data_IF_758314139944
#
_entry.id   IF_758314139944
#
_cell.length_a   1.000
_cell.length_b   1.000
_cell.length_c   1.000
_cell.angle_alpha   90.00
_cell.angle_beta   90.00
_cell.angle_gamma   90.00
#
_symmetry.space_group_name_H-M   'P 1'
#
loop_
_entity.id
_entity.type
_entity.pdbx_description
1 polymer ?
#
# COMPACT_ATOMS: atom_id res chain seq x y z
N UNK A 1 -20.78 -9.76 -7.99
CA UNK A 1 -20.38 -11.20 -7.14
C UNK A 1 -19.43 -10.60 -5.86
N UNK A 2 -19.00 -9.34 -6.43
CA UNK A 2 -17.51 -8.74 -5.83
C UNK A 2 -18.41 -8.52 -4.05
N UNK A 3 -19.40 -7.70 -3.49
CA UNK A 3 -19.84 -7.53 -2.49
C UNK A 3 -20.05 -8.49 -1.72
N UNK A 4 -20.46 -9.57 -1.54
CA UNK A 4 -20.70 -10.82 -0.88
C UNK A 4 -19.07 -11.19 -0.68
N UNK A 5 -17.97 -11.51 -1.70
CA UNK A 5 -16.78 -11.65 -1.42
C UNK A 5 -16.20 -10.57 -0.51
N UNK A 6 -16.11 -9.62 -0.76
CA UNK A 6 -16.01 -8.51 0.22
C UNK A 6 -15.85 -8.67 1.78
N UNK A 7 -16.99 -9.01 1.51
CA UNK A 7 -17.76 -9.12 2.94
C UNK A 7 -17.46 -10.29 3.63
N UNK A 8 -16.95 -11.20 3.30
CA UNK A 8 -16.37 -12.32 3.73
C UNK A 8 -15.45 -12.40 4.34
N UNK A 9 -14.63 -11.42 3.51
CA UNK A 9 -12.77 -11.24 3.31
C UNK A 9 -12.83 -10.36 4.78
N UNK A 10 -13.43 -9.00 4.75
CA UNK A 10 -14.13 -8.10 5.67
C UNK A 10 -14.39 -8.90 7.09
N UNK A 11 -15.30 -9.53 7.04
CA UNK A 11 -15.41 -10.58 8.28
C UNK A 11 -13.92 -11.44 8.57
N UNK A 12 -13.86 -12.27 8.13
CA UNK A 12 -12.55 -13.32 8.53
C UNK A 12 -11.73 -12.16 8.93
N UNK A 13 -10.98 -11.44 7.95
CA UNK A 13 -9.78 -10.50 8.71
C UNK A 13 -10.29 -9.09 9.94
N UNK A 14 -11.50 -8.87 10.48
CA UNK A 14 -11.72 -8.44 11.59
C UNK A 14 -12.07 -9.68 12.81
N UNK A 15 -12.59 -11.12 12.21
CA UNK A 15 -12.45 -12.18 13.56
C UNK A 15 -10.97 -12.26 13.86
N UNK A 16 -10.05 -12.30 12.61
CA UNK A 16 -8.48 -12.17 13.08
C UNK A 16 -8.24 -11.55 13.85
N UNK A 17 -8.92 -10.05 13.56
CA UNK A 17 -7.99 -8.45 14.56
C UNK A 17 -8.07 -8.95 15.89
N UNK A 18 -10.03 -9.37 16.10
CA UNK A 18 -10.41 -9.81 17.92
C UNK A 18 -9.31 -10.93 18.03
N UNK A 19 -9.35 -12.11 17.43
CA UNK A 19 -8.84 -13.41 17.82
C UNK A 19 -7.21 -12.82 18.43
N UNK A 20 -6.34 -11.88 17.33
CA UNK A 20 -5.13 -11.34 17.65
C UNK A 20 -4.94 -10.43 18.95
N UNK A 21 -6.19 -9.76 19.61
CA UNK A 21 -5.73 -8.68 20.24
C UNK A 21 -5.65 -9.78 21.55
N UNK A 22 -4.36 -8.72 21.97
CA UNK A 22 -4.04 -9.49 23.56
C UNK A 22 -5.20 -9.38 24.59
N UNK A 23 -5.10 -10.05 25.47
CA UNK A 23 -6.99 -9.79 26.75
C UNK A 23 -6.36 -8.79 27.50
N UNK A 24 -4.71 -7.82 27.33
CA UNK A 24 -5.16 -6.90 28.07
C UNK A 24 -5.67 -5.54 27.39
N UNK A 25 -6.45 -4.75 28.90
CA UNK A 25 -7.09 -3.73 28.73
C UNK A 25 -6.37 -2.79 27.69
N UNK A 26 -5.01 -2.15 27.32
CA UNK A 26 -4.47 -1.84 27.05
C UNK A 26 -4.41 -2.34 25.38
N UNK A 27 -4.49 -3.61 25.22
CA UNK A 27 -4.48 -3.91 23.95
C UNK A 27 -5.76 -4.03 23.23
N UNK A 28 -6.91 -3.79 23.95
CA UNK A 28 -8.44 -3.26 23.55
C UNK A 28 -8.08 -1.80 22.55
N UNK A 29 -7.31 -0.78 22.62
CA UNK A 29 -6.93 0.32 22.02
C UNK A 29 -6.36 -0.11 20.37
N UNK A 30 -5.40 -1.01 20.07
CA UNK A 30 -5.29 -1.76 19.03
C UNK A 30 -6.39 -1.90 17.56
N UNK A 31 -7.33 -2.71 18.45
CA UNK A 31 -8.64 -3.19 17.79
C UNK A 31 -9.53 -1.75 16.63
N UNK A 32 -8.95 -0.17 17.05
CA UNK A 32 -9.94 0.41 16.06
C UNK A 32 -9.06 0.23 14.61
N UNK A 33 -8.26 0.54 14.76
CA UNK A 33 -7.33 0.02 13.36
C UNK A 33 -6.96 -0.43 12.66
N UNK A 34 -6.95 -2.11 13.77
CA UNK A 34 -6.83 -2.89 12.51
C UNK A 34 -8.36 -3.32 12.12
N UNK A 35 -9.38 -3.42 12.69
CA UNK A 35 -10.64 -3.44 12.52
C UNK A 35 -11.13 -2.19 10.98
N UNK A 36 -10.15 -0.63 10.61
CA UNK A 36 -10.07 0.01 9.88
C UNK A 36 -9.38 -1.02 8.44
N UNK A 37 -8.33 -1.51 9.24
CA UNK A 37 -7.87 -1.69 7.65
C UNK A 37 -8.13 -2.99 7.55
N UNK A 38 -8.97 -4.03 7.99
CA UNK A 38 -10.34 -4.93 7.58
C UNK A 38 -10.93 -4.76 6.88
N UNK A 39 -11.72 -3.63 7.14
CA UNK A 39 -12.88 -2.83 6.04
C UNK A 39 -12.35 -2.44 5.04
N UNK A 40 -11.19 -1.46 5.03
CA UNK A 40 -10.59 -1.10 3.95
C UNK A 40 -9.64 -2.08 3.11
N UNK A 41 -9.06 -3.31 3.24
CA UNK A 41 -8.52 -4.36 2.79
C UNK A 41 -8.61 -4.29 1.61
N UNK A 42 -10.11 -4.83 1.09
CA UNK A 42 -10.78 -5.45 -0.42
C UNK A 42 -10.59 -4.12 -1.54
N UNK A 43 -10.75 -2.79 -0.89
CA UNK A 43 -10.68 -1.42 -1.53
C UNK A 43 -9.63 -1.27 -2.28
N UNK A 44 -8.49 -1.04 -0.74
CA UNK A 44 -7.09 -1.22 -0.75
C UNK A 44 -6.80 -2.18 -1.86
N UNK A 45 -6.50 -3.21 -1.97
CA UNK A 45 -6.01 -3.82 -2.98
C UNK A 45 -6.68 -3.69 -4.21
N UNK A 46 -7.93 -3.15 -4.51
CA UNK A 46 -8.55 -3.42 -5.85
C UNK A 46 -7.95 -1.90 -6.52
N UNK A 47 -8.30 -0.82 -5.37
CA UNK A 47 -7.71 0.53 -5.92
C UNK A 47 -6.04 0.27 -6.54
N UNK A 48 -5.47 -0.71 -5.23
CA UNK A 48 -3.62 -0.47 -5.97
C UNK A 48 -3.49 -1.42 -7.37
N UNK A 49 -3.95 -2.53 -7.65
CA UNK A 49 -3.65 -3.34 -8.57
C UNK A 49 -4.80 -2.61 -10.15
N UNK A 50 -5.50 -1.82 -9.70
CA UNK A 50 -6.54 -0.93 -10.96
C UNK A 50 -5.07 -0.05 -10.99
N UNK A 51 -5.46 1.17 -10.37
CA UNK A 51 -4.65 2.66 -10.11
C UNK A 51 -3.25 2.66 -9.99
N UNK A 52 -2.56 1.63 -9.33
CA UNK A 52 -1.41 1.72 -8.89
C UNK A 52 -1.09 3.09 -7.87
N UNK A 53 -2.16 3.26 -7.24
CA UNK A 53 -1.91 4.37 -5.98
C UNK A 53 -3.10 3.94 -4.90
N UNK A 54 -2.50 4.04 -3.69
CA UNK A 54 -3.48 4.08 -2.47
C UNK A 54 -4.12 5.74 -2.06
N UNK A 55 -5.34 5.50 -1.79
CA UNK A 55 -6.18 6.22 -1.66
C UNK A 55 -5.86 6.81 -0.56
N UNK A 56 -5.50 8.39 -0.25
CA UNK A 56 -5.12 9.00 1.27
C UNK A 56 -6.26 8.49 1.69
N UNK A 57 -7.58 8.72 1.49
CA UNK A 57 -8.84 9.07 2.21
C UNK A 57 -8.77 7.55 3.08
N UNK A 58 -8.12 6.45 2.70
CA UNK A 58 -8.45 5.01 3.06
C UNK A 58 -7.28 5.14 3.80
N UNK A 59 -6.22 5.13 3.79
CA UNK A 59 -4.90 5.05 4.49
C UNK A 59 -4.58 6.17 5.90
N UNK A 60 -5.23 7.11 5.34
CA UNK A 60 -4.49 8.60 6.51
C UNK A 60 -5.92 8.51 7.84
N UNK A 61 -7.15 7.45 7.83
CA UNK A 61 -7.76 7.67 9.53
C UNK A 61 -7.16 6.29 10.05
N UNK A 62 -6.63 5.40 9.18
CA UNK A 62 -5.78 3.98 9.73
C UNK A 62 -4.67 4.67 10.32
N UNK A 63 -3.91 5.68 9.89
CA UNK A 63 -2.74 6.10 10.04
C UNK A 63 -3.39 7.17 11.76
N UNK A 64 -4.22 7.55 11.72
CA UNK A 64 -4.88 8.61 13.08
C UNK A 64 -5.30 7.94 13.69
N UNK A 65 -5.71 6.66 13.61
CA UNK A 65 -6.34 5.41 14.30
C UNK A 65 -5.14 4.92 15.09
N UNK A 66 -4.14 4.67 14.51
CA UNK A 66 -3.06 4.36 15.51
C UNK A 66 -1.94 4.97 16.18
N UNK A 67 -1.71 6.73 15.74
CA UNK A 67 -1.63 7.21 16.45
C UNK A 67 -2.55 7.75 18.02
N UNK A 68 -3.99 7.77 17.87
CA UNK A 68 -4.76 7.53 18.36
C UNK A 68 -4.39 6.20 19.50
N UNK A 69 -4.62 5.98 18.89
CA UNK A 69 -4.40 4.23 20.06
C UNK A 69 -2.68 3.99 20.81
N UNK A 70 -2.04 4.45 20.45
CA UNK A 70 -0.33 4.86 20.62
C UNK A 70 -0.77 5.98 22.30
N UNK A 71 -1.53 7.15 21.54
CA UNK A 71 -1.55 8.17 22.52
C UNK A 71 -2.43 7.85 24.22
N UNK A 72 -4.02 6.73 23.45
CA UNK A 72 -4.65 6.34 24.79
C UNK A 72 -3.85 5.72 25.34
N UNK A 73 -3.14 4.59 24.95
CA UNK A 73 -2.14 3.41 25.82
C UNK A 73 -1.04 4.27 26.27
N UNK A 74 -0.16 5.52 26.17
CA UNK A 74 0.49 6.01 26.46
C UNK A 74 -0.17 6.40 27.77
N UNK A 75 -0.96 7.65 27.91
CA UNK A 75 -1.97 8.18 29.14
C UNK A 75 -2.42 7.36 30.17
N UNK A 76 -2.80 6.01 29.34
CA UNK A 76 -2.84 4.97 30.77
C UNK A 76 -1.49 4.28 30.85
N UNK A 77 -0.52 4.08 30.37
CA UNK A 77 0.47 3.74 31.39
C UNK A 77 0.80 4.45 32.40
N UNK A 78 0.86 6.21 31.87
CA UNK A 78 1.00 7.09 33.22
C UNK A 78 0.39 7.08 34.12
N UNK A 79 -1.28 6.91 33.83
CA UNK A 79 -2.41 7.02 34.96
C UNK A 79 -2.07 5.61 35.66
N UNK A 80 -1.55 4.47 35.38
CA UNK A 80 -0.99 3.31 36.00
C UNK A 80 0.30 3.15 36.59
N UNK A 81 1.19 4.53 36.76
CA UNK A 81 2.32 4.55 37.21
C UNK A 81 3.04 3.58 36.54
N UNK A 82 2.99 3.49 35.34
CA UNK A 82 4.06 2.53 34.13
C UNK A 82 4.70 4.42 33.80
N UNK A 83 6.06 3.53 33.47
CA UNK A 83 6.92 4.78 32.89
C UNK A 83 6.69 5.32 31.54
N UNK A 84 7.15 6.43 30.69
CA UNK A 84 6.96 6.65 30.00
C UNK A 84 7.74 6.36 28.47
N UNK A 85 8.76 5.41 29.19
CA UNK A 85 9.27 4.25 27.98
C UNK A 85 8.68 3.47 27.27
N UNK A 86 7.34 2.47 27.84
CA UNK A 86 6.65 2.09 27.04
C UNK A 86 5.91 2.56 25.75
N UNK A 87 5.82 3.97 26.08
CA UNK A 87 4.98 4.77 24.93
C UNK A 87 5.47 5.25 24.05
N UNK A 88 7.23 5.25 24.33
CA UNK A 88 8.15 5.61 23.35
C UNK A 88 8.91 4.33 22.26
N UNK A 89 8.96 2.97 23.36
CA UNK A 89 8.76 2.02 22.33
C UNK A 89 7.67 1.69 21.59
N UNK A 90 6.41 2.02 21.85
CA UNK A 90 5.64 1.89 20.97
C UNK A 90 5.59 2.67 19.68
N UNK A 91 5.71 3.78 20.05
CA UNK A 91 5.79 4.94 19.20
C UNK A 91 7.44 4.70 18.13
N UNK A 92 8.61 3.86 17.96
CA UNK A 92 9.46 3.78 17.38
C UNK A 92 8.94 3.57 16.30
N UNK A 93 8.51 2.08 16.24
CA UNK A 93 8.44 1.44 14.85
C UNK A 93 7.87 2.01 13.87
N UNK A 94 6.27 3.01 14.21
CA UNK A 94 5.72 3.77 13.30
C UNK A 94 6.36 4.92 12.82
N UNK A 95 7.23 5.82 13.68
CA UNK A 95 8.27 6.77 13.57
C UNK A 95 9.20 6.29 12.47
N UNK A 96 9.96 5.39 12.64
CA UNK A 96 11.36 4.98 11.78
C UNK A 96 10.49 4.49 10.58
N UNK A 97 9.38 3.85 10.44
CA UNK A 97 8.59 3.75 9.11
C UNK A 97 8.22 4.86 8.51
N UNK A 98 8.09 5.73 9.23
CA UNK A 98 7.29 7.15 8.44
C UNK A 98 8.58 7.92 8.08
N UNK A 99 9.40 7.68 8.80
CA UNK A 99 11.23 8.32 8.56
C UNK A 99 11.54 8.25 7.19
N UNK A 100 11.44 6.81 7.05
CA UNK A 100 12.19 5.96 5.97
C UNK A 100 11.52 5.71 4.95
N UNK A 101 10.69 5.72 4.87
CA UNK A 101 9.47 5.64 4.21
C UNK A 101 9.45 7.51 2.97
N UNK A 102 9.30 8.44 4.19
CA UNK A 102 9.25 9.94 3.67
C UNK A 102 10.40 10.25 3.00
N UNK A 103 11.61 9.48 3.63
CA UNK A 103 13.12 9.71 2.71
C UNK A 103 12.65 9.07 1.42
N UNK A 104 12.12 7.92 1.63
CA UNK A 104 12.68 7.12 0.32
C UNK A 104 11.41 7.35 -0.78
N UNK A 105 10.46 8.09 -0.59
CA UNK A 105 9.15 9.04 -1.32
C UNK A 105 9.50 10.57 -1.79
N UNK A 106 10.50 11.30 -1.33
CA UNK A 106 11.78 12.00 -1.66
C UNK A 106 12.33 11.89 -2.75
N UNK A 107 12.89 10.43 -3.11
CA UNK A 107 13.83 10.16 -3.78
C UNK A 107 12.52 9.69 -5.22
N UNK A 108 11.32 8.87 -5.02
CA UNK A 108 10.27 8.99 -6.33
C UNK A 108 10.39 7.49 -5.86
N UNK A 109 10.86 6.63 -4.77
CA UNK A 109 10.45 5.45 -5.03
C UNK A 109 9.36 4.91 -4.34
N UNK A 110 8.34 5.76 -3.25
CA UNK A 110 7.30 5.18 -2.97
C UNK A 110 5.91 6.40 -3.49
N UNK A 111 4.89 5.86 -3.63
CA UNK A 111 4.03 6.96 -3.24
C UNK A 111 3.82 7.56 -1.46
N UNK A 112 3.48 8.42 -1.69
CA UNK A 112 3.04 8.80 0.14
C UNK A 112 1.46 8.18 0.84
N UNK A 113 0.65 7.63 -0.22
CA UNK A 113 0.18 6.58 0.24
C UNK A 113 1.05 5.45 0.47
N UNK A 114 1.64 4.42 0.61
CA UNK A 114 2.46 3.47 0.73
C UNK A 114 2.83 4.04 1.87
N UNK A 115 3.70 5.14 2.16
CA UNK A 115 4.28 5.71 3.41
C UNK A 115 3.40 5.21 4.58
N UNK A 116 2.15 5.89 4.38
CA UNK A 116 1.03 6.14 5.48
C UNK A 116 0.77 4.98 5.51
N UNK A 117 0.72 4.09 5.04
CA UNK A 117 -0.19 2.77 4.84
C UNK A 117 1.18 1.89 5.94
N UNK A 118 2.24 1.67 5.09
CA UNK A 118 2.85 1.15 5.99
C UNK A 118 3.51 1.53 7.52
N UNK A 119 3.29 2.92 8.20
CA UNK A 119 3.27 3.28 8.85
C UNK A 119 2.26 2.64 9.87
N UNK A 120 1.02 3.21 9.20
CA UNK A 120 -0.46 2.48 10.25
C UNK A 120 -0.14 0.99 10.06
N UNK A 121 0.47 0.10 9.73
CA UNK A 121 0.81 -1.04 9.79
C UNK A 121 1.70 -1.34 10.91
N UNK A 122 2.74 -0.92 10.73
CA UNK A 122 3.54 -1.17 11.80
C UNK A 122 3.30 -0.39 13.40
N UNK A 123 2.92 0.39 13.09
CA UNK A 123 2.14 0.85 14.79
C UNK A 123 1.12 -0.44 14.94
N UNK A 124 0.06 -0.08 13.95
CA UNK A 124 -0.71 -1.39 14.45
C UNK A 124 -0.05 -3.01 15.07
N UNK A 125 1.14 -3.14 14.29
CA UNK A 125 1.42 -4.80 14.74
C UNK A 125 2.15 -4.29 15.55
N UNK A 126 2.90 -3.12 16.01
CA UNK A 126 3.69 -3.59 17.01
C UNK A 126 3.10 -3.88 18.52
N UNK A 127 1.87 -2.92 18.62
CA UNK A 127 0.84 -2.94 19.62
C UNK A 127 0.45 -4.36 19.82
N UNK A 128 0.23 -5.24 18.87
CA UNK A 128 -0.22 -6.42 18.74
C UNK A 128 1.14 -7.23 19.66
N UNK A 129 2.14 -7.15 18.67
CA UNK A 129 3.50 -8.02 19.50
C UNK A 129 4.51 -7.69 18.33
N UNK A 130 5.90 -6.44 18.78
CA UNK A 130 6.67 -5.97 18.54
C UNK A 130 7.63 -6.77 17.29
N UNK A 131 7.77 -8.47 17.94
CA UNK A 131 8.33 -9.55 17.20
C UNK A 131 7.76 -9.49 16.05
N UNK A 132 6.36 -9.36 15.51
CA UNK A 132 5.94 -9.63 14.51
C UNK A 132 6.18 -8.76 13.10
N UNK A 133 6.53 -7.69 13.61
CA UNK A 133 7.42 -6.39 12.82
C UNK A 133 8.78 -7.59 11.30
N UNK A 134 9.18 -8.22 11.67
CA UNK A 134 9.76 -9.14 11.17
C UNK A 134 9.21 -10.01 10.28
N UNK A 135 7.98 -10.59 10.72
CA UNK A 135 6.96 -11.36 9.80
C UNK A 135 6.51 -10.30 8.32
N UNK A 136 6.08 -9.20 8.89
CA UNK A 136 5.97 -8.36 8.03
C UNK A 136 6.53 -7.63 6.67
N UNK A 137 7.86 -7.32 7.67
CA UNK A 137 9.05 -6.87 6.61
C UNK A 137 9.34 -8.09 5.61
N UNK A 138 9.62 -9.63 6.09
CA UNK A 138 9.62 -10.24 5.32
C UNK A 138 8.60 -10.62 4.45
N UNK A 139 7.64 -10.59 4.85
CA UNK A 139 6.42 -11.03 3.44
C UNK A 139 6.16 -9.92 2.19
N UNK A 140 6.53 -8.56 3.02
CA UNK A 140 6.52 -7.53 1.79
C UNK A 140 7.45 -7.57 1.51
N UNK A 141 8.59 -7.79 1.83
CA UNK A 141 10.74 -7.73 0.80
C UNK A 141 10.38 -8.61 -0.27
N UNK A 142 9.74 -9.63 -0.13
CA UNK A 142 9.36 -10.85 -0.90
C UNK A 142 8.16 -10.74 -1.96
N UNK A 143 7.01 -9.64 -1.52
CA UNK A 143 5.91 -9.54 -2.51
C UNK A 143 6.60 -8.56 -3.27
N UNK A 144 7.87 -7.67 -2.98
CA UNK A 144 8.66 -6.49 -3.82
C UNK A 144 9.18 -6.95 -4.60
N UNK A 145 10.07 -7.88 -4.13
CA UNK A 145 11.54 -8.87 -5.04
C UNK A 145 10.49 -9.37 -6.08
N UNK A 146 9.33 -10.32 -5.97
CA UNK A 146 8.48 -11.18 -6.53
C UNK A 146 8.21 -9.94 -7.93
N UNK A 147 7.61 -8.87 -7.29
CA UNK A 147 7.05 -7.65 -8.52
C UNK A 147 8.00 -6.91 -8.84
N UNK A 148 9.70 -6.74 -8.93
CA UNK A 148 10.57 -6.55 -9.28
C UNK A 148 10.96 -7.33 -10.25
N UNK A 149 10.98 -8.72 -9.88
CA UNK A 149 11.12 -9.60 -11.54
C UNK A 149 10.46 -10.11 -12.21
N UNK A 150 8.77 -10.25 -11.63
CA UNK A 150 8.11 -10.09 -12.71
C UNK A 150 8.04 -8.57 -13.89
N UNK A 151 8.59 -7.77 -13.21
CA UNK A 151 9.01 -6.52 -14.40
C UNK A 151 10.28 -6.05 -15.32
N UNK A 152 11.21 -6.86 -14.59
CA UNK A 152 12.49 -7.41 -15.48
C UNK A 152 12.08 -8.25 -16.47
N UNK A 153 11.40 -9.23 -16.24
CA UNK A 153 11.24 -10.47 -17.07
C UNK A 153 9.93 -9.78 -18.59
N UNK A 154 9.25 -9.21 -18.00
CA UNK A 154 8.10 -8.73 -18.50
C UNK A 154 8.36 -7.60 -19.97
N UNK A 155 9.88 -7.00 -19.46
CA UNK A 155 10.15 -6.14 -20.65
C UNK A 155 11.16 -6.88 -21.06
N UNK A 156 11.86 -7.69 -21.36
CA UNK A 156 12.44 -8.94 -22.59
C UNK A 156 11.67 -9.42 -23.17
N UNK A 157 10.46 -9.89 -22.90
CA UNK A 157 9.68 -10.10 -24.12
C UNK A 157 8.64 -9.33 -25.27
N UNK A 158 8.70 -8.03 -24.35
CA UNK A 158 8.61 -6.64 -25.66
C UNK A 158 9.57 -6.57 -26.11
N UNK A 159 10.60 -6.44 -26.30
CA UNK A 159 12.05 -6.37 -26.99
C UNK A 159 11.49 -7.49 -28.25
N UNK A 160 11.35 -8.60 -28.28
CA UNK A 160 12.23 -9.74 -28.94
C UNK A 160 10.59 -9.37 -29.94
N UNK A 161 9.28 -8.92 -29.56
CA UNK A 161 7.90 -8.98 -30.81
C UNK A 161 8.34 -7.72 -31.25
N UNK A 162 8.97 -6.69 -31.05
CA UNK A 162 9.26 -5.80 -31.84
C UNK A 162 10.07 -5.85 -33.19
N UNK A 163 10.63 -7.06 -33.37
CA UNK A 163 11.43 -7.01 -34.50
C UNK A 163 11.20 -8.49 -35.53
N UNK A 164 9.89 -8.28 -35.45
CA UNK A 164 9.29 -9.15 -36.82
C UNK A 164 9.72 -8.37 -38.28
N UNK A 165 11.31 -8.33 -38.60
CA UNK A 165 11.57 -7.44 -39.61
C UNK A 165 11.02 -8.20 -40.58
N UNK A 166 9.97 -7.78 -41.99
CA UNK A 166 9.84 -8.59 -43.04
C UNK A 166 8.76 -9.40 -42.88
N UNK A 167 7.40 -9.12 -43.09
CA UNK A 167 6.57 -8.89 -43.79
C UNK A 167 5.65 -8.06 -44.23
N UNK A 168 6.18 -7.08 -45.60
CA UNK A 168 6.02 -7.91 -47.34
C UNK A 168 5.43 -6.97 -47.68
N UNK A 169 5.76 -6.83 -48.86
CA UNK A 169 4.54 -5.77 -50.08
C UNK A 169 4.02 -4.54 -49.38
N UNK A 170 4.27 -3.59 -50.44
CA UNK A 170 4.14 -3.09 -51.45
C UNK A 170 2.75 -3.05 -52.70
N UNK A 171 2.28 -2.26 -51.89
CA UNK A 171 0.25 -1.79 -52.36
C UNK A 171 1.09 -1.05 -53.33
N UNK A 172 1.15 -1.42 -55.32
CA UNK A 172 0.84 -0.01 -55.60
C UNK A 172 -0.43 0.47 -56.29
N UNK A 173 -0.47 2.15 -55.78
CA UNK A 173 -2.05 2.18 -56.93
C UNK A 173 -2.97 2.36 -55.88
N UNK A 174 -3.16 3.97 -55.35
CA UNK A 174 -4.35 4.98 -54.74
C UNK A 174 -3.91 6.46 -54.78
N UNK A 175 -4.47 6.67 -55.58
CA UNK A 175 -4.94 8.34 -56.49
C UNK A 175 -5.55 8.52 -54.94
N UNK A 176 -4.83 9.68 -53.71
CA UNK A 176 -5.44 10.43 -52.80
C UNK A 176 -5.80 11.79 -53.70
N UNK A 177 -7.15 11.93 -53.66
CA UNK A 177 -7.54 13.74 -53.71
C UNK A 177 -7.31 14.81 -53.06
N UNK A 178 -6.85 16.15 -53.51
CA UNK A 178 -6.23 16.99 -52.63
C UNK A 178 -7.46 17.56 -51.86
N UNK A 179 -7.34 17.81 -50.44
CA UNK A 179 -8.02 18.79 -49.83
C UNK A 179 -8.11 19.98 -49.90
N UNK A 180 -8.69 20.64 -51.12
CA UNK A 180 -8.97 22.21 -50.85
C UNK A 180 -9.41 22.71 -49.88
N UNK A 181 -9.31 24.02 -48.99
CA UNK A 181 -9.38 24.75 -48.54
C UNK A 181 -10.90 24.61 -47.62
N UNK A 182 -10.04 25.09 -45.98
CA UNK A 182 -10.88 26.31 -45.55
C UNK A 182 -9.82 27.06 -44.81
N UNK A 183 -9.73 27.99 -44.77
CA UNK A 183 -8.61 29.18 -43.79
C UNK A 183 -9.48 29.22 -42.39
N UNK A 184 -9.79 28.69 -41.14
CA UNK A 184 -9.91 29.44 -40.15
C UNK A 184 -8.55 29.84 -38.92
N UNK A 185 -8.07 30.73 -38.63
CA UNK A 185 -7.74 31.79 -37.87
C UNK A 185 -7.04 30.73 -36.51
N UNK A 186 -6.08 31.07 -37.02
CA UNK A 186 -5.00 31.28 -35.80
C UNK A 186 -5.68 31.99 -34.36
N UNK A 187 -5.58 30.95 -33.74
CA UNK A 187 -5.90 30.92 -32.21
C UNK A 187 -4.75 30.14 -31.59
N UNK A 188 -3.40 30.33 -31.60
CA UNK A 188 -2.22 30.16 -30.91
C UNK A 188 -1.51 30.37 -29.78
N UNK A 189 -2.69 29.55 -28.68
CA UNK A 189 -2.32 29.66 -27.45
C UNK A 189 -0.92 28.36 -27.90
N UNK A 190 -0.12 28.60 -27.53
CA UNK A 190 0.91 28.04 -26.42
C UNK A 190 0.32 26.95 -25.94
N UNK A 191 0.67 25.67 -26.37
CA UNK A 191 0.78 24.69 -25.66
C UNK A 191 2.12 24.70 -24.73
N UNK A 192 1.93 24.87 -23.73
CA UNK A 192 3.00 24.86 -23.13
C UNK A 192 2.70 23.26 -22.59
N UNK A 193 4.30 22.73 -23.27
CA UNK A 193 4.35 21.26 -23.42
C UNK A 193 4.24 20.92 -21.78
N UNK A 194 3.33 20.60 -20.98
CA UNK A 194 3.26 20.00 -19.94
C UNK A 194 4.26 18.69 -20.17
N UNK A 195 5.33 19.02 -19.23
CA UNK A 195 5.75 18.23 -19.81
C UNK A 195 5.38 16.77 -19.62
N UNK A 196 5.50 16.05 -20.24
CA UNK A 196 4.48 14.49 -20.25
C UNK A 196 5.15 13.68 -19.67
N UNK A 197 3.91 13.41 -18.14
CA UNK A 197 4.49 12.98 -16.58
C UNK A 197 4.27 11.18 -16.94
N UNK A 198 5.37 11.21 -18.35
CA UNK A 198 5.89 9.73 -18.23
C UNK A 198 4.81 9.00 -16.86
N UNK A 199 4.18 7.92 -17.38
CA UNK A 199 3.83 7.20 -16.07
C UNK A 199 4.69 6.56 -15.45
N UNK A 200 5.49 7.36 -14.23
CA UNK A 200 6.36 6.21 -14.23
C UNK A 200 6.05 4.75 -13.28
N UNK A 201 6.22 3.69 -13.56
CA UNK A 201 5.57 2.88 -13.51
C UNK A 201 5.92 2.21 -11.85
N UNK A 202 4.84 2.43 -11.14
CA UNK A 202 4.71 2.44 -10.06
C UNK A 202 4.54 1.11 -9.42
N UNK A 203 5.56 0.16 -8.55
CA UNK A 203 5.24 -1.26 -8.16
C UNK A 203 3.84 -0.74 -7.02
N UNK A 204 2.65 -2.21 -7.45
CA UNK A 204 1.58 -2.23 -6.61
C UNK A 204 2.20 -2.66 -5.10
N UNK A 205 2.21 -2.01 -4.10
CA UNK A 205 3.16 -2.21 -2.88
C UNK A 205 2.04 -2.78 -2.21
N UNK A 206 1.07 -2.14 -1.89
CA UNK A 206 -0.50 -2.15 -1.43
C UNK A 206 -0.48 -3.73 -0.92
N UNK A 207 -0.80 -4.43 -1.58
CA UNK A 207 -1.13 -6.17 -1.46
C UNK A 207 0.13 -6.64 -0.51
N UNK A 208 1.23 -6.68 -1.19
CA UNK A 208 2.62 -7.68 -0.33
C UNK A 208 2.39 -6.60 1.32
N UNK A 209 2.07 -5.16 1.53
CA UNK A 209 2.03 -5.01 2.62
C UNK A 209 0.78 -5.47 3.66
N UNK A 210 0.00 -5.50 3.10
CA UNK A 210 -1.73 -6.13 3.40
C UNK A 210 -1.41 -7.44 3.76
N UNK A 211 -0.78 -7.96 3.04
CA UNK A 211 -1.01 -9.71 2.92
C UNK A 211 0.47 -10.16 4.18
N UNK A 212 1.73 -9.03 4.33
CA UNK A 212 2.60 -9.22 5.22
C UNK A 212 1.79 -8.96 6.76
N UNK A 213 1.28 -8.03 7.10
CA UNK A 213 -0.12 -7.08 7.78
C UNK A 213 -0.88 -8.71 8.30
N UNK A 214 -1.84 -9.03 7.59
CA UNK A 214 -2.86 -10.31 7.67
C UNK A 214 -1.82 -11.51 8.47
N UNK A 215 -0.78 -11.84 7.33
CA UNK A 215 0.18 -12.80 8.22
C UNK A 215 0.45 -13.21 9.61
N UNK A 216 1.14 -11.36 10.15
CA UNK A 216 1.04 -11.26 11.18
C UNK A 216 0.44 -11.31 12.23
N UNK A 217 -0.62 -11.14 12.12
CA UNK A 217 -2.17 -10.90 12.71
C UNK A 217 -2.70 -12.60 12.70
N UNK A 218 -2.45 -13.13 11.97
CA UNK A 218 -2.94 -14.57 11.42
C UNK A 218 -2.18 -15.30 12.65
N UNK A 219 -0.85 -14.76 12.50
CA UNK A 219 -0.16 -15.68 13.60
C UNK A 219 0.03 -15.49 15.08
N UNK A 220 -0.78 -14.28 15.17
CA UNK A 220 -0.62 -13.70 16.64
C UNK A 220 -1.73 -14.37 17.04
N UNK A 221 -2.86 -14.23 16.21
CA UNK A 221 -4.05 -15.03 16.84
C UNK A 221 -4.12 -16.58 17.12
N UNK A 222 -3.21 -17.43 16.39
CA UNK A 222 -2.44 -18.79 16.44
C UNK A 222 -1.86 -18.92 17.59
N UNK A 223 -1.39 -18.09 18.44
CA UNK A 223 -0.14 -18.24 19.41
C UNK A 223 -0.91 -18.28 20.47
N UNK A 224 -0.76 -19.50 21.18
CA UNK A 224 -1.59 -20.10 22.34
C UNK A 224 -1.60 -19.65 23.64
N UNK A 225 -0.43 -18.01 23.88
CA UNK A 225 -0.13 -17.90 25.31
C UNK A 225 0.58 -16.36 25.30
N UNK A 226 -0.48 -15.28 25.11
CA UNK A 226 -0.43 -14.09 24.43
C UNK A 226 0.47 -13.18 26.10
N UNK A 227 1.37 -13.67 26.08
CA UNK A 227 2.72 -13.73 27.02
C UNK A 227 4.55 -13.12 26.20
N UNK A 228 4.21 -12.25 25.27
CA UNK A 228 5.44 -11.98 24.72
C UNK A 228 5.93 -10.37 25.47
#
# INVERSE_FOLDING_TARGET
MTALGDALAILVLAGLAFAAAPADSAAAFCLPAALWLAACTPFLVRSDLGVRRLPDVATLPALALVVASIAAGALSSVASGRGPQEALLALLPPACVALAGVAAARRGAFGMGDVKLAAAIAGSVAQIAPSLLVVVAAVASLGALAAALSQTLGSRGRIGRGLDPAAGATGPGGTRPAPTGACATAGRRASEGSPQHRPRRTIAFGPPLLAGYWCAVGVAALSPGGSC
#
